data_IF_735676585854
#
_entry.id   IF_735676585854
#
_cell.length_a   1.000
_cell.length_b   1.000
_cell.length_c   1.000
_cell.angle_alpha   90.00
_cell.angle_beta   90.00
_cell.angle_gamma   90.00
#
_symmetry.space_group_name_H-M   'P 1'
#
loop_
_entity.id
_entity.type
_entity.pdbx_description
1 polymer ?
#
# COMPACT_ATOMS: atom_id res chain seq x y z
N UNK A 1 18.82 -23.60 24.21
CA UNK A 1 18.93 -23.89 22.41
C UNK A 1 17.32 -24.21 22.39
N UNK A 2 16.62 -23.46 21.02
CA UNK A 2 15.63 -23.83 20.46
C UNK A 2 15.77 -24.62 19.33
N UNK A 3 15.38 -25.64 20.19
CA UNK A 3 15.52 -27.13 19.30
C UNK A 3 14.23 -26.44 18.04
N UNK A 4 14.66 -26.78 16.43
CA UNK A 4 13.70 -26.42 15.85
C UNK A 4 13.02 -27.31 15.09
N UNK A 5 11.78 -26.45 15.72
CA UNK A 5 10.24 -26.99 15.58
C UNK A 5 9.42 -27.36 14.27
N UNK A 6 8.85 -28.29 13.69
CA UNK A 6 8.42 -28.70 12.54
C UNK A 6 6.87 -28.28 13.06
N UNK A 7 6.31 -26.66 12.94
CA UNK A 7 4.89 -26.65 13.06
C UNK A 7 4.09 -27.67 12.63
N UNK A 8 2.81 -28.07 13.43
CA UNK A 8 1.57 -28.64 12.57
C UNK A 8 0.97 -27.66 11.88
N UNK A 9 0.82 -27.71 10.75
CA UNK A 9 0.13 -26.29 9.90
C UNK A 9 -1.49 -27.13 9.90
N UNK A 10 -2.18 -26.41 10.39
CA UNK A 10 -3.55 -26.31 11.23
C UNK A 10 -4.18 -25.13 10.28
N UNK A 11 -5.46 -25.09 10.21
CA UNK A 11 -6.17 -23.96 9.11
C UNK A 11 -7.48 -24.21 9.51
N UNK A 12 -8.19 -23.56 10.91
CA UNK A 12 -9.99 -23.15 11.06
C UNK A 12 -11.11 -22.70 9.58
N UNK A 13 -9.82 -21.76 9.03
CA UNK A 13 -10.62 -21.29 7.58
C UNK A 13 -10.76 -22.48 6.34
N UNK A 14 -11.44 -21.97 5.50
CA UNK A 14 -11.66 -22.52 4.41
C UNK A 14 -10.27 -22.71 3.74
N UNK A 15 -9.57 -23.82 2.82
CA UNK A 15 -8.84 -23.88 2.22
C UNK A 15 -8.87 -23.23 0.42
N UNK A 16 -10.42 -22.90 0.26
CA UNK A 16 -9.91 -22.61 -1.38
C UNK A 16 -9.93 -21.04 -1.26
N UNK A 17 -10.10 -19.91 -0.14
CA UNK A 17 -9.42 -19.07 0.08
C UNK A 17 -7.69 -18.74 0.11
N UNK A 18 -7.41 -19.81 0.49
CA UNK A 18 -5.60 -19.95 0.26
C UNK A 18 -5.38 -20.70 -0.92
N UNK A 19 -6.58 -21.89 -1.77
CA UNK A 19 -6.01 -21.85 -2.76
C UNK A 19 -6.13 -20.48 -4.01
N UNK A 20 -6.83 -19.96 -3.88
CA UNK A 20 -7.01 -18.45 -4.42
C UNK A 20 -5.79 -17.61 -4.40
N UNK A 21 -5.96 -17.71 -3.01
CA UNK A 21 -4.39 -16.67 -3.01
C UNK A 21 -2.87 -17.11 -3.66
N UNK A 22 -2.43 -18.71 -3.49
CA UNK A 22 -1.71 -19.25 -4.47
C UNK A 22 -1.96 -18.48 -5.73
N UNK A 23 -3.29 -19.04 -6.46
CA UNK A 23 -3.79 -18.83 -7.86
C UNK A 23 -3.20 -17.35 -8.10
N UNK A 24 -3.37 -16.62 -7.43
CA UNK A 24 -3.38 -15.05 -7.56
C UNK A 24 -1.54 -14.75 -7.66
N UNK A 25 -0.60 -15.30 -6.77
CA UNK A 25 0.28 -15.20 -6.53
C UNK A 25 1.51 -15.88 -8.17
N UNK A 26 0.91 -16.87 -8.95
CA UNK A 26 1.18 -17.54 -9.75
C UNK A 26 0.86 -16.73 -11.03
N UNK A 27 0.23 -15.98 -11.31
CA UNK A 27 -0.49 -14.58 -12.02
C UNK A 27 0.93 -13.88 -12.00
N UNK A 28 1.22 -13.34 -10.71
CA UNK A 28 2.27 -12.39 -10.57
C UNK A 28 3.83 -13.07 -10.92
N UNK A 29 3.74 -14.15 -10.20
CA UNK A 29 5.17 -15.05 -11.29
C UNK A 29 5.11 -15.11 -12.19
N UNK A 30 3.91 -15.58 -13.45
CA UNK A 30 4.03 -15.94 -14.86
C UNK A 30 4.41 -15.11 -15.40
N UNK A 31 4.26 -13.49 -14.87
CA UNK A 31 4.64 -12.16 -15.72
C UNK A 31 6.67 -11.78 -15.61
N UNK A 32 6.82 -12.64 -14.69
CA UNK A 32 8.41 -12.00 -14.70
C UNK A 32 9.31 -13.20 -15.42
N UNK A 33 10.66 -12.94 -15.82
CA UNK A 33 11.48 -14.08 -16.56
C UNK A 33 11.96 -15.03 -15.38
N UNK A 34 12.55 -16.51 -16.29
CA UNK A 34 12.49 -17.08 -15.02
C UNK A 34 13.57 -17.22 -14.67
N UNK A 35 14.75 -16.62 -14.74
CA UNK A 35 16.11 -16.39 -14.22
C UNK A 35 15.73 -15.23 -13.22
N UNK A 36 14.87 -14.44 -12.90
CA UNK A 36 14.59 -13.54 -11.69
C UNK A 36 14.84 -13.93 -10.52
N UNK A 37 15.51 -13.30 -9.96
CA UNK A 37 16.12 -14.69 -8.57
C UNK A 37 14.83 -13.54 -7.21
N UNK A 38 14.52 -14.93 -6.54
CA UNK A 38 13.99 -14.56 -5.43
C UNK A 38 14.78 -14.78 -4.17
N UNK A 39 15.21 -14.27 -2.71
CA UNK A 39 15.64 -14.70 -1.62
C UNK A 39 15.20 -15.03 -0.20
N UNK A 40 15.28 -16.20 0.02
CA UNK A 40 14.63 -16.63 1.52
C UNK A 40 15.80 -17.12 1.73
N UNK A 41 15.88 -16.41 3.23
CA UNK A 41 17.34 -16.84 4.07
C UNK A 41 18.42 -16.55 3.63
N UNK A 42 19.46 -17.86 3.31
CA UNK A 42 20.73 -17.63 2.71
C UNK A 42 20.72 -18.42 1.62
N UNK A 43 19.30 -18.56 0.71
CA UNK A 43 19.32 -19.26 -0.47
C UNK A 43 18.49 -18.47 -1.49
N UNK A 44 18.81 -18.69 -2.60
CA UNK A 44 18.38 -18.11 -3.85
C UNK A 44 17.44 -18.67 -4.84
N UNK A 45 16.26 -18.41 -5.21
CA UNK A 45 16.13 -19.59 -6.07
C UNK A 45 15.45 -18.43 -7.60
N UNK A 46 15.49 -19.06 -8.82
CA UNK A 46 15.24 -18.40 -10.11
C UNK A 46 13.39 -18.10 -10.08
N UNK A 47 12.81 -17.74 -10.38
CA UNK A 47 11.01 -17.28 -10.44
C UNK A 47 10.50 -18.59 -10.74
N UNK A 48 11.17 -19.36 -12.05
CA UNK A 48 10.90 -20.95 -12.49
C UNK A 48 10.61 -22.03 -11.29
N UNK A 49 11.82 -21.68 -10.24
CA UNK A 49 11.81 -22.90 -9.35
C UNK A 49 10.76 -22.59 -8.18
N UNK A 50 10.38 -21.12 -8.11
CA UNK A 50 9.22 -20.35 -6.84
C UNK A 50 8.37 -20.74 -7.46
N UNK A 51 7.68 -20.65 -9.14
CA UNK A 51 6.26 -21.18 -9.57
C UNK A 51 6.43 -22.45 -9.13
N UNK A 52 7.32 -23.42 -9.75
CA UNK A 52 7.38 -24.94 -10.16
C UNK A 52 6.99 -25.55 -7.89
N UNK A 53 7.46 -24.38 -7.51
CA UNK A 53 7.11 -24.90 -6.19
C UNK A 53 5.62 -24.39 -5.35
N UNK A 54 5.30 -22.93 -5.78
CA UNK A 54 4.04 -23.16 -5.21
C UNK A 54 2.42 -23.32 -5.95
N UNK A 55 2.83 -24.35 -7.20
CA UNK A 55 2.12 -25.38 -7.89
C UNK A 55 1.94 -26.80 -6.95
N UNK A 56 3.54 -27.14 -6.68
CA UNK A 56 3.32 -28.14 -6.08
C UNK A 56 3.03 -28.31 -4.77
N UNK A 57 2.66 -26.96 -3.51
CA UNK A 57 1.84 -26.63 -2.77
C UNK A 57 0.07 -26.40 -2.76
N UNK A 58 0.10 -26.12 -4.14
CA UNK A 58 -1.22 -26.01 -4.36
C UNK A 58 -2.09 -27.89 -4.47
N UNK A 59 -0.65 -28.13 -5.37
CA UNK A 59 -1.72 -29.57 -5.64
C UNK A 59 -1.52 -30.69 -4.15
N UNK A 60 -0.65 -30.27 -3.15
CA UNK A 60 -0.84 -30.91 -1.85
C UNK A 60 -1.60 -30.90 -1.27
N UNK A 61 -2.31 -28.91 -1.08
CA UNK A 61 -3.94 -28.49 -0.98
C UNK A 61 -4.76 -28.66 -1.29
N UNK A 62 -4.90 -29.55 -2.69
CA UNK A 62 -6.05 -29.84 -3.55
C UNK A 62 -6.10 -31.70 -3.07
N UNK A 63 -5.23 -32.21 -2.69
CA UNK A 63 -4.95 -33.65 -2.46
C UNK A 63 -5.12 -33.96 -1.05
N UNK A 64 -4.96 -33.91 -0.64
CA UNK A 64 -4.56 -33.99 1.19
C UNK A 64 -6.37 -34.24 1.85
N UNK A 65 -6.48 -35.59 1.94
CA UNK A 65 -7.39 -35.74 2.63
C UNK A 65 -7.44 -34.74 4.06
N UNK A 66 -6.67 -35.11 4.58
CA UNK A 66 -6.51 -34.47 6.28
C UNK A 66 -5.49 -34.20 6.76
N UNK A 67 -5.10 -33.00 7.78
CA UNK A 67 -4.25 -32.24 8.42
C UNK A 67 -2.96 -33.52 8.55
N UNK A 68 -2.86 -34.21 8.54
CA UNK A 68 -1.91 -35.05 9.07
C UNK A 68 -1.10 -35.71 7.42
N UNK A 69 -1.89 -35.97 6.51
CA UNK A 69 -1.16 -36.52 5.12
C UNK A 69 -0.41 -34.76 5.09
N UNK A 70 -1.63 -33.74 4.79
CA UNK A 70 -1.17 -32.30 4.50
C UNK A 70 0.36 -32.23 5.53
N UNK A 71 0.74 -32.05 6.56
CA UNK A 71 2.16 -31.94 7.37
C UNK A 71 2.59 -32.78 6.27
N UNK A 72 2.62 -34.60 6.76
CA UNK A 72 3.64 -35.54 5.76
C UNK A 72 3.92 -34.70 4.63
N UNK A 73 3.37 -34.49 3.60
CA UNK A 73 3.91 -33.96 2.36
C UNK A 73 4.75 -32.45 2.28
N UNK A 74 4.26 -32.05 2.91
CA UNK A 74 4.69 -30.39 3.06
C UNK A 74 6.21 -30.80 3.68
N UNK A 75 6.66 -31.57 5.18
CA UNK A 75 7.78 -32.37 5.52
C UNK A 75 8.18 -33.01 4.15
N UNK A 76 7.90 -33.67 3.53
CA UNK A 76 8.77 -34.11 2.29
C UNK A 76 9.45 -33.84 1.32
N UNK A 77 8.65 -32.56 1.03
CA UNK A 77 8.64 -31.62 -0.47
C UNK A 77 9.25 -30.03 0.07
N UNK A 78 9.69 -29.52 1.12
CA UNK A 78 8.91 -28.38 1.51
C UNK A 78 10.40 -27.88 2.33
N UNK A 79 11.11 -27.53 1.77
CA UNK A 79 11.78 -26.42 3.16
C UNK A 79 11.24 -25.01 4.01
N UNK A 80 11.44 -25.20 5.36
CA UNK A 80 10.92 -24.13 6.05
C UNK A 80 11.90 -23.55 6.85
N UNK A 81 11.35 -22.00 6.47
CA UNK A 81 12.62 -20.83 6.67
C UNK A 81 11.48 -20.19 7.86
N UNK A 82 12.55 -20.14 9.11
CA UNK A 82 11.69 -19.20 9.95
C UNK A 82 11.93 -17.93 9.79
N UNK A 83 10.78 -16.59 10.09
CA UNK A 83 11.03 -15.57 10.00
C UNK A 83 11.76 -14.79 10.98
N UNK A 84 13.03 -14.38 10.49
CA UNK A 84 14.10 -13.72 11.78
C UNK A 84 13.50 -12.78 12.11
N UNK A 85 12.30 -11.87 12.14
CA UNK A 85 11.64 -10.71 12.83
C UNK A 85 12.87 -9.61 12.44
N UNK A 86 12.63 -8.51 13.48
CA UNK A 86 13.64 -7.13 13.52
C UNK A 86 15.04 -7.69 13.50
N UNK A 87 15.95 -7.27 13.24
CA UNK A 87 17.42 -7.34 13.62
C UNK A 87 17.51 -6.74 15.08
N UNK A 88 17.79 -7.51 15.85
CA UNK A 88 18.16 -6.85 17.00
C UNK A 88 17.09 -7.49 18.17
N UNK A 89 15.91 -8.08 18.05
CA UNK A 89 15.24 -8.03 18.65
C UNK A 89 14.64 -9.60 18.85
N UNK A 90 14.35 -9.78 17.39
CA UNK A 90 14.20 -11.36 17.11
C UNK A 90 12.44 -11.30 16.91
N UNK A 91 11.45 -10.31 17.35
CA UNK A 91 10.45 -9.96 17.23
C UNK A 91 9.73 -9.83 16.27
N UNK A 92 8.96 -10.61 15.57
CA UNK A 92 8.23 -10.60 14.27
C UNK A 92 7.07 -9.76 14.86
N UNK A 93 6.58 -8.25 14.10
CA UNK A 93 5.36 -7.86 14.36
C UNK A 93 4.27 -7.65 13.70
N UNK A 94 3.22 -7.87 13.88
CA UNK A 94 2.22 -8.33 12.56
C UNK A 94 1.00 -6.85 12.74
N UNK A 95 0.65 -6.76 11.67
CA UNK A 95 0.15 -5.74 11.66
C UNK A 95 -0.90 -6.06 10.69
N UNK A 96 -2.45 -5.75 11.15
CA UNK A 96 -3.67 -5.32 9.93
C UNK A 96 -3.80 -4.43 8.69
N UNK A 97 -3.52 -4.81 7.71
CA UNK A 97 -4.54 -3.77 6.93
C UNK A 97 -5.81 -3.74 6.46
N UNK A 98 -6.94 -3.15 6.26
CA UNK A 98 -7.81 -3.23 5.65
C UNK A 98 -8.25 -2.40 4.36
N UNK A 99 -8.92 -2.40 3.61
CA UNK A 99 -9.20 -1.44 2.84
C UNK A 99 -10.73 -0.20 2.81
N UNK A 100 -10.00 0.77 3.71
CA UNK A 100 -11.24 1.83 3.97
C UNK A 100 -12.71 1.94 3.46
N UNK A 101 -13.51 2.11 3.75
CA UNK A 101 -14.63 2.55 2.59
C UNK A 101 -14.54 4.52 3.28
N UNK A 102 -14.84 5.08 1.89
CA UNK A 102 -15.15 6.08 2.33
C UNK A 102 -16.31 6.85 1.80
N UNK A 103 -17.24 7.47 1.96
CA UNK A 103 -18.56 8.34 1.38
C UNK A 103 -17.83 9.27 0.18
N UNK A 104 -18.38 9.38 -0.73
CA UNK A 104 -17.72 10.25 -1.72
C UNK A 104 -18.81 10.48 -3.14
N UNK A 105 -18.49 11.18 -3.61
CA UNK A 105 -19.44 11.83 -5.27
C UNK A 105 -18.58 11.67 -6.43
N UNK A 106 -18.59 11.65 -7.71
CA UNK A 106 -18.45 11.69 -8.77
C UNK A 106 -17.98 12.89 -9.31
N UNK A 107 -18.82 14.20 -8.78
CA UNK A 107 -18.86 15.69 -8.90
C UNK A 107 -19.02 16.13 -7.13
N UNK A 108 -18.38 17.13 -7.62
CA UNK A 108 -18.43 17.75 -6.31
C UNK A 108 -19.78 18.68 -5.54
N UNK A 109 -20.11 18.77 -4.50
CA UNK A 109 -21.45 18.74 -3.94
C UNK A 109 -20.95 19.65 -2.90
N UNK A 110 -22.21 20.54 -1.84
CA UNK A 110 -21.82 21.23 -0.37
C UNK A 110 -21.27 19.83 0.20
N UNK A 111 -21.60 18.67 0.36
CA UNK A 111 -20.47 17.65 1.37
C UNK A 111 -19.83 17.43 0.72
N UNK A 112 -19.86 17.07 -0.60
CA UNK A 112 -18.18 16.26 -0.75
C UNK A 112 -17.47 17.31 -1.43
N UNK A 113 -16.72 17.63 -0.67
CA UNK A 113 -15.59 18.98 -1.45
C UNK A 113 -14.23 18.49 -1.38
N UNK A 114 -14.20 17.44 -1.34
CA UNK A 114 -11.97 17.33 -0.65
C UNK A 114 -12.02 15.98 -2.10
N UNK A 115 -11.11 16.90 -2.96
CA UNK A 115 -10.88 15.75 -4.51
C UNK A 115 -9.77 14.73 -4.09
N UNK A 116 -9.96 13.59 -5.01
CA UNK A 116 -8.63 12.89 -4.74
C UNK A 116 -8.55 12.70 -6.04
N UNK A 117 -7.24 12.96 -6.74
CA UNK A 117 -6.60 13.58 -8.05
C UNK A 117 -6.11 12.23 -9.11
N UNK A 118 -6.19 11.82 -10.30
CA UNK A 118 -5.20 11.19 -11.23
C UNK A 118 -4.07 12.08 -10.89
N UNK A 119 -3.08 10.85 -11.69
CA UNK A 119 -1.52 11.36 -11.92
C UNK A 119 -2.03 12.55 -12.97
N UNK A 120 -1.07 13.79 -12.20
CA UNK A 120 -0.90 15.19 -13.75
C UNK A 120 -0.08 14.89 -14.88
N UNK A 121 -0.06 14.96 -15.88
CA UNK A 121 0.71 14.70 -17.18
C UNK A 121 2.11 15.88 -16.50
N UNK A 122 2.17 16.18 -16.41
CA UNK A 122 3.26 17.24 -15.51
C UNK A 122 3.76 16.50 -14.76
N UNK A 123 4.04 15.65 -14.25
CA UNK A 123 4.32 14.99 -12.55
C UNK A 123 5.16 14.20 -13.69
N UNK A 124 6.52 14.95 -13.54
CA UNK A 124 7.67 14.08 -14.03
C UNK A 124 8.40 12.98 -13.39
N UNK A 125 8.73 11.90 -13.83
CA UNK A 125 9.73 11.18 -12.72
C UNK A 125 10.77 10.81 -13.14
N UNK A 126 12.11 11.14 -12.80
CA UNK A 126 13.75 11.37 -13.62
C UNK A 126 14.49 10.16 -12.87
N UNK A 127 14.82 8.99 -13.79
CA UNK A 127 16.55 8.42 -13.31
C UNK A 127 17.39 8.85 -13.31
N UNK A 128 18.26 9.75 -12.02
CA UNK A 128 19.28 10.18 -12.20
C UNK A 128 20.29 9.62 -12.19
N UNK A 129 20.50 8.40 -12.35
CA UNK A 129 21.54 7.07 -13.08
C UNK A 129 21.89 7.62 -14.74
N UNK A 130 20.75 8.44 -15.25
CA UNK A 130 21.08 8.04 -16.65
C UNK A 130 21.75 9.32 -16.57
N UNK A 131 22.10 10.30 -16.07
CA UNK A 131 22.70 11.15 -16.41
C UNK A 131 24.16 11.30 -15.25
N UNK A 132 24.39 10.85 -15.00
CA UNK A 132 25.73 10.31 -13.55
C UNK A 132 25.58 8.59 -13.06
N UNK A 133 26.59 7.94 -13.43
CA UNK A 133 26.27 6.68 -12.80
C UNK A 133 26.31 6.54 -10.91
N UNK A 134 27.24 7.80 -10.32
CA UNK A 134 26.75 7.93 -9.24
C UNK A 134 25.66 8.56 -8.57
N UNK A 135 24.56 8.48 -9.29
CA UNK A 135 22.85 8.52 -9.00
C UNK A 135 22.27 6.91 -9.73
N UNK A 136 22.91 5.92 -10.02
CA UNK A 136 22.27 4.83 -10.12
C UNK A 136 21.30 4.53 -8.94
N UNK A 137 20.01 4.05 -9.33
CA UNK A 137 18.90 3.91 -8.40
C UNK A 137 18.17 4.80 -8.34
N UNK A 138 18.52 6.13 -8.05
CA UNK A 138 17.81 7.36 -7.42
C UNK A 138 17.10 7.86 -8.83
N UNK A 139 15.71 8.32 -7.94
CA UNK A 139 14.90 8.90 -8.93
C UNK A 139 14.44 10.24 -8.31
N UNK A 140 13.90 11.16 -8.95
CA UNK A 140 12.95 11.98 -8.56
C UNK A 140 11.98 12.45 -9.10
N UNK A 141 10.97 13.21 -8.28
CA UNK A 141 9.55 13.65 -8.63
C UNK A 141 9.90 15.14 -8.95
N UNK A 142 9.53 15.61 -10.63
CA UNK A 142 9.84 16.95 -10.81
C UNK A 142 8.58 17.38 -11.72
N UNK A 143 8.38 18.75 -11.68
CA UNK A 143 7.43 19.50 -12.76
C UNK A 143 8.39 20.66 -13.64
N UNK A 144 7.97 20.90 -14.72
CA UNK A 144 8.75 22.43 -15.50
C UNK A 144 8.31 23.48 -15.21
N UNK A 145 9.13 24.22 -14.86
CA UNK A 145 8.68 25.72 -15.08
C UNK A 145 9.69 26.35 -15.63
N UNK A 146 9.44 27.47 -16.63
CA UNK A 146 10.33 27.95 -17.51
C UNK A 146 11.15 26.92 -18.32
N UNK A 147 12.77 27.17 -18.36
CA UNK A 147 13.69 26.29 -18.47
C UNK A 147 13.94 25.14 -17.65
N UNK A 148 13.51 25.30 -16.48
CA UNK A 148 14.09 24.03 -15.37
C UNK A 148 12.91 23.24 -14.67
N UNK A 149 13.59 22.17 -14.33
CA UNK A 149 13.03 21.12 -13.57
C UNK A 149 13.08 21.46 -12.00
N UNK A 150 11.31 21.29 -11.48
CA UNK A 150 11.61 21.81 -10.23
C UNK A 150 10.97 20.95 -9.48
N UNK A 151 10.68 20.90 -8.43
CA UNK A 151 9.86 19.52 -7.41
C UNK A 151 8.51 19.72 -7.11
N UNK A 152 8.00 18.69 -7.58
CA UNK A 152 6.53 18.46 -7.36
C UNK A 152 5.56 19.36 -6.73
N UNK A 153 4.85 19.36 -7.15
CA UNK A 153 4.23 20.35 -5.51
C UNK A 153 3.42 19.57 -4.53
N UNK A 154 4.02 20.33 -3.03
CA UNK A 154 3.23 19.50 -1.83
C UNK A 154 1.95 19.36 -1.61
N UNK A 155 1.27 18.46 -0.48
CA UNK A 155 -0.07 18.06 -0.18
C UNK A 155 -0.06 20.02 0.08
N UNK A 156 0.47 20.73 0.85
CA UNK A 156 -0.08 22.48 1.03
C UNK A 156 -0.68 22.78 -0.04
N UNK A 157 0.37 23.14 -0.97
CA UNK A 157 -0.12 23.87 -2.25
C UNK A 157 -0.84 22.82 -3.25
N UNK A 158 -1.06 21.67 -3.34
CA UNK A 158 -2.44 21.32 -3.92
C UNK A 158 -3.79 21.73 -3.49
N UNK A 159 -3.73 21.51 -1.99
CA UNK A 159 -4.63 21.28 -1.05
C UNK A 159 -5.00 22.79 -1.14
N UNK A 160 -4.48 23.92 -0.26
CA UNK A 160 -4.20 25.14 -0.04
C UNK A 160 -4.83 26.30 -1.10
N UNK A 161 -3.60 26.24 -2.14
CA UNK A 161 -3.42 26.81 -3.50
C UNK A 161 -4.09 26.38 -4.36
N UNK A 162 -4.41 25.23 -4.58
CA UNK A 162 -5.52 24.70 -5.15
C UNK A 162 -4.85 24.75 -6.85
N UNK A 163 -3.33 24.30 -6.80
CA UNK A 163 -2.26 24.18 -7.85
C UNK A 163 -3.06 23.09 -8.81
N UNK A 164 -4.22 22.02 -8.64
CA UNK A 164 -4.92 21.35 -9.45
C UNK A 164 -5.77 21.42 -9.95
N UNK A 165 -7.16 22.24 -9.47
CA UNK A 165 -8.02 22.74 -9.90
C UNK A 165 -8.40 23.12 -11.35
N UNK A 166 -9.24 22.95 -11.42
CA UNK A 166 -9.70 22.73 -13.21
C UNK A 166 -9.01 21.96 -14.39
N UNK A 167 -8.11 21.42 -13.79
CA UNK A 167 -7.45 20.53 -14.38
C UNK A 167 -8.12 18.97 -15.10
N UNK A 168 -9.23 18.96 -14.87
CA UNK A 168 -10.36 17.74 -15.41
C UNK A 168 -9.19 16.30 -14.63
N UNK A 169 -8.70 16.37 -13.22
CA UNK A 169 -7.94 15.27 -12.28
C UNK A 169 -8.24 14.75 -11.44
N UNK A 170 -10.26 15.21 -11.54
CA UNK A 170 -10.37 14.70 -10.24
C UNK A 170 -10.90 13.73 -10.41
N UNK A 171 -11.10 12.49 -9.37
CA UNK A 171 -11.23 10.90 -9.87
C UNK A 171 -12.95 10.95 -8.88
N UNK A 172 -12.86 11.55 -7.87
CA UNK A 172 -13.98 11.56 -6.98
C UNK A 172 -13.55 12.80 -5.96
N UNK A 173 -14.40 13.05 -5.26
CA UNK A 173 -14.88 13.94 -4.24
C UNK A 173 -15.43 13.47 -2.17
N UNK A 174 -14.44 13.22 -1.99
CA UNK A 174 -15.11 12.55 -0.54
C UNK A 174 -15.40 13.88 0.99
N UNK A 175 -15.85 14.01 1.90
CA UNK A 175 -16.32 14.40 2.62
C UNK A 175 -15.66 15.28 3.64
N UNK A 176 -14.50 14.50 3.69
CA UNK A 176 -13.32 14.79 4.87
C UNK A 176 -11.79 14.91 4.12
N UNK A 177 -11.63 15.95 4.34
CA UNK A 177 -9.72 15.97 3.92
C UNK A 177 -9.04 15.27 4.60
N UNK A 178 -8.87 15.01 6.15
CA UNK A 178 -9.06 13.98 6.50
C UNK A 178 -8.85 12.36 6.15
N UNK A 179 -10.35 11.99 5.54
CA UNK A 179 -10.65 10.91 4.85
C UNK A 179 -9.92 10.66 3.39
N UNK A 180 -9.04 11.63 2.87
CA UNK A 180 -8.38 12.05 1.27
C UNK A 180 -6.86 11.73 2.17
N UNK A 181 -6.50 12.26 3.13
CA UNK A 181 -5.04 12.06 3.83
C UNK A 181 -5.06 10.74 4.49
N UNK A 182 -5.77 9.72 4.88
CA UNK A 182 -6.04 8.67 5.29
C UNK A 182 -5.95 7.70 4.24
N UNK A 183 -7.13 7.24 2.95
CA UNK A 183 -6.86 7.16 1.84
C UNK A 183 -5.30 7.46 1.03
N UNK A 184 -4.57 8.38 0.84
CA UNK A 184 -3.29 8.14 0.83
C UNK A 184 -1.87 7.62 1.64
N UNK A 185 -2.33 7.69 2.39
CA UNK A 185 -1.42 6.83 3.98
C UNK A 185 -1.53 5.13 3.40
N UNK A 186 -3.08 4.61 3.04
CA UNK A 186 -3.47 3.42 2.72
C UNK A 186 -3.02 3.02 1.62
N UNK A 187 -2.78 3.48 0.30
CA UNK A 187 -2.54 3.81 -0.90
C UNK A 187 -3.42 3.20 -1.79
N UNK A 188 -4.40 2.41 -0.79
CA UNK A 188 -6.49 2.24 -1.92
C UNK A 188 -7.53 2.20 -1.18
N UNK A 189 -8.73 2.19 -1.72
CA UNK A 189 -9.40 2.39 -0.94
C UNK A 189 -10.47 2.21 -1.67
N UNK A 190 -12.24 1.63 -1.06
CA UNK A 190 -13.05 2.16 -1.51
C UNK A 190 -14.22 3.76 -1.69
N UNK A 191 -14.61 3.67 -2.40
CA UNK A 191 -15.58 5.32 -2.54
C UNK A 191 -16.87 4.68 -2.63
N UNK A 192 -17.53 4.67 -1.91
CA UNK A 192 -18.91 4.56 -1.84
C UNK A 192 -20.13 5.92 -2.42
N UNK A 193 -20.51 6.01 -3.35
CA UNK A 193 -21.30 6.64 -4.06
C UNK A 193 -22.51 6.82 -3.09
N UNK A 194 -23.11 7.79 -4.17
CA UNK A 194 -24.63 8.36 -3.16
C UNK A 194 -25.39 7.20 -4.21
N UNK A 195 -25.32 6.34 -5.03
CA UNK A 195 -25.98 5.85 -5.77
C UNK A 195 -26.19 4.40 -5.14
N UNK A 196 -25.18 4.25 -4.01
CA UNK A 196 -24.59 2.96 -3.38
C UNK A 196 -23.75 2.26 -3.98
N UNK A 197 -23.41 2.61 -5.34
CA UNK A 197 -22.15 1.70 -6.25
C UNK A 197 -20.97 1.80 -5.35
N UNK A 198 -20.43 1.03 -5.60
CA UNK A 198 -18.61 1.30 -5.22
C UNK A 198 -17.58 1.26 -6.34
N UNK A 199 -17.00 2.10 -6.26
CA UNK A 199 -15.95 2.32 -6.97
C UNK A 199 -14.74 2.56 -6.09
N UNK A 200 -13.41 1.86 -6.54
CA UNK A 200 -11.63 1.12 -6.04
C UNK A 200 -11.09 2.37 -6.93
N UNK A 201 -10.22 2.57 -6.26
CA UNK A 201 -8.75 3.59 -6.32
C UNK A 201 -7.49 3.00 -5.78
N UNK A 202 -7.26 2.92 -6.73
CA UNK A 202 -5.21 2.37 -6.25
C UNK A 202 -4.16 3.47 -6.73
N UNK A 203 -3.17 3.09 -5.71
CA UNK A 203 -2.25 4.25 -5.59
C UNK A 203 -1.79 4.01 -7.49
N UNK A 204 -1.54 5.35 -7.90
CA UNK A 204 -0.83 5.59 -9.50
C UNK A 204 0.73 6.58 -9.80
N UNK A 205 0.96 7.66 -8.30
CA UNK A 205 2.04 7.82 -8.48
C UNK A 205 1.77 8.91 -6.93
N UNK A 206 3.01 9.11 -6.55
CA UNK A 206 3.56 10.15 -5.87
C UNK A 206 4.19 10.95 -6.30
N UNK A 207 4.10 12.50 -5.63
CA UNK A 207 4.67 13.65 -5.69
C UNK A 207 5.86 13.88 -5.17
N UNK A 208 6.57 12.62 -4.52
CA UNK A 208 8.00 12.39 -4.84
C UNK A 208 8.72 13.27 -3.37
N UNK A 209 7.42 13.69 -2.54
CA UNK A 209 8.31 14.29 -1.18
C UNK A 209 8.42 13.51 -0.61
N UNK A 210 9.10 13.42 1.06
CA UNK A 210 9.09 12.13 1.99
C UNK A 210 8.06 12.42 2.56
N UNK A 211 7.55 11.28 3.13
CA UNK A 211 6.62 11.09 4.01
C UNK A 211 7.12 11.59 5.57
N UNK A 212 5.77 12.52 6.40
CA UNK A 212 5.93 12.66 7.33
C UNK A 212 4.80 12.33 8.26
N UNK A 213 5.05 11.16 9.53
CA UNK A 213 4.24 10.94 10.01
C UNK A 213 3.07 12.26 11.05
N UNK A 214 1.82 12.16 10.28
CA UNK A 214 1.03 12.85 11.33
C UNK A 214 0.56 12.87 12.74
N UNK A 215 0.56 11.58 12.80
CA UNK A 215 0.22 10.86 14.48
C UNK A 215 1.79 11.23 14.94
N UNK A 216 2.88 11.20 14.37
CA UNK A 216 4.09 11.77 15.23
C UNK A 216 3.96 13.24 15.55
N UNK A 217 3.66 13.68 14.12
CA UNK A 217 3.16 15.43 14.76
C UNK A 217 2.50 15.61 15.62
N UNK A 218 1.03 14.87 15.77
CA UNK A 218 0.38 15.18 17.03
C UNK A 218 1.03 15.08 18.31
N UNK A 219 1.81 14.00 18.42
CA UNK A 219 2.28 13.62 19.78
C UNK A 219 3.22 14.70 19.94
N UNK A 220 4.26 15.25 18.98
CA UNK A 220 5.27 16.21 19.30
C UNK A 220 5.13 17.65 19.91
N UNK A 221 3.67 17.72 19.29
CA UNK A 221 2.90 18.51 19.40
C UNK A 221 1.83 19.20 21.01
N UNK A 222 2.10 18.03 21.29
CA UNK A 222 1.04 17.61 22.75
C UNK A 222 0.12 17.64 22.31
N UNK A 223 -0.79 17.22 20.77
CA UNK A 223 -2.42 16.90 20.99
C UNK A 223 -2.89 15.36 21.30
N UNK A 224 -2.10 14.67 20.98
CA UNK A 224 -2.34 13.38 21.71
C UNK A 224 -1.47 12.29 22.35
N UNK A 225 -1.15 11.81 23.32
CA UNK A 225 -0.41 11.14 23.60
C UNK A 225 -0.09 9.83 23.14
N UNK A 226 1.05 9.02 22.93
CA UNK A 226 2.00 8.03 22.20
C UNK A 226 0.87 6.43 22.43
N UNK A 227 0.63 6.58 23.67
CA UNK A 227 -0.62 5.39 23.77
C UNK A 227 -2.19 5.21 23.42
N UNK A 228 -2.35 6.40 23.45
CA UNK A 228 -3.52 6.52 22.68
C UNK A 228 -3.35 6.74 21.22
N UNK A 229 -2.76 6.41 20.37
CA UNK A 229 -1.88 7.33 18.83
C UNK A 229 -3.06 6.11 18.09
N UNK A 230 -4.18 6.48 17.54
CA UNK A 230 -5.06 5.26 16.94
C UNK A 230 -5.72 6.56 15.75
N UNK A 231 -6.08 5.80 14.93
CA UNK A 231 -7.10 6.53 13.83
C UNK A 231 -8.10 7.31 14.09
N UNK A 232 -8.83 6.66 15.00
CA UNK A 232 -10.55 7.09 16.04
C UNK A 232 -9.40 8.05 16.97
N UNK A 233 -8.61 8.15 17.53
CA UNK A 233 -8.29 9.02 18.30
C UNK A 233 -7.95 10.63 17.41
N UNK A 234 -6.91 10.29 16.31
CA UNK A 234 -6.78 11.31 15.81
C UNK A 234 -8.00 11.88 15.13
N UNK A 235 -8.84 11.17 14.64
CA UNK A 235 -10.09 11.72 14.09
C UNK A 235 -10.72 12.49 15.03
N UNK A 236 -10.72 12.05 16.06
CA UNK A 236 -11.83 12.99 17.08
C UNK A 236 -11.57 13.88 17.79
N UNK A 237 -10.18 14.11 18.02
CA UNK A 237 -8.83 14.95 17.96
C UNK A 237 -9.21 16.32 17.21
N UNK A 238 -9.04 15.84 16.03
CA UNK A 238 -9.30 17.02 14.76
C UNK A 238 -10.81 17.39 14.78
N UNK A 239 -11.53 16.42 14.40
CA UNK A 239 -13.03 17.09 14.81
C UNK A 239 -13.42 17.98 16.37
N UNK A 240 -13.31 17.56 17.05
CA UNK A 240 -13.19 19.01 18.70
C UNK A 240 -11.86 19.98 17.82
N UNK A 241 -10.97 20.54 17.27
CA UNK A 241 -10.28 21.26 17.05
C UNK A 241 -10.07 21.31 15.34
N UNK A 242 -11.11 21.94 14.61
CA UNK A 242 -10.94 21.86 12.95
C UNK A 242 -9.73 22.89 12.56
N UNK A 243 -9.47 24.07 13.32
CA UNK A 243 -8.53 24.91 13.13
C UNK A 243 -6.90 23.92 12.94
N UNK A 244 -6.87 23.20 13.74
CA UNK A 244 -5.33 22.42 13.42
C UNK A 244 -5.24 21.71 12.34
N UNK A 245 -6.61 21.34 11.43
CA UNK A 245 -6.55 20.04 11.05
C UNK A 245 -5.97 20.50 9.48
N UNK A 246 -5.95 21.38 8.98
CA UNK A 246 -5.01 21.66 8.08
C UNK A 246 -3.73 21.80 8.40
N UNK A 247 -3.19 22.43 9.27
CA UNK A 247 -1.66 22.40 10.10
C UNK A 247 -1.36 20.95 10.13
N UNK A 248 -1.89 20.14 11.03
CA UNK A 248 -1.11 18.31 10.78
C UNK A 248 -1.52 17.62 9.76
N UNK A 249 -2.39 17.97 8.79
CA UNK A 249 -2.46 17.31 7.89
C UNK A 249 -1.13 17.42 6.30
N UNK A 250 -0.86 18.88 6.53
CA UNK A 250 -0.02 19.68 5.40
C UNK A 250 1.36 19.59 6.15
N UNK A 251 1.76 18.60 7.54
CA UNK A 251 2.78 18.48 8.39
C UNK A 251 3.37 17.20 7.16
N UNK A 252 2.88 17.09 6.67
CA UNK A 252 3.06 15.76 5.95
C UNK A 252 2.87 16.13 4.17
N UNK A 253 4.35 16.18 3.46
CA UNK A 253 4.06 16.86 2.13
C UNK A 253 4.05 15.91 1.07
N UNK A 254 3.74 14.42 1.48
CA UNK A 254 4.23 13.74 0.28
C UNK A 254 2.29 14.17 -0.18
N UNK A 255 2.39 13.57 -1.73
CA UNK A 255 0.85 13.55 -1.68
C UNK A 255 0.36 12.40 -2.98
N UNK A 256 -0.60 11.68 -2.60
CA UNK A 256 -0.33 10.60 -3.31
C UNK A 256 -1.69 10.81 -4.55
N UNK A 257 -1.29 10.49 -5.75
CA UNK A 257 -2.32 10.08 -6.96
C UNK A 257 -2.81 8.77 -7.10
N UNK A 258 -4.14 8.69 -7.92
CA UNK A 258 -4.75 7.40 -7.63
C UNK A 258 -5.42 7.26 -9.08
N UNK A 259 -5.58 5.63 -9.30
CA UNK A 259 -6.04 5.26 -10.55
C UNK A 259 -7.49 4.29 -10.49
N UNK A 260 -8.76 4.57 -11.02
CA UNK A 260 -9.48 3.76 -10.85
C UNK A 260 -8.87 1.77 -11.27
N UNK A 261 -9.47 1.15 -10.41
CA UNK A 261 -9.38 -0.25 -10.47
C UNK A 261 -10.39 -0.63 -11.22
N UNK A 262 -10.64 -1.99 -11.70
CA UNK A 262 -11.45 -2.53 -11.75
C UNK A 262 -11.27 -4.33 -11.71
N UNK A 263 -11.26 -4.07 -10.03
CA UNK A 263 -11.45 -5.61 -8.93
C UNK A 263 -10.54 -4.73 -8.12
N UNK A 264 -10.31 -5.78 -7.14
CA UNK A 264 -9.69 -5.94 -5.38
C UNK A 264 -8.50 -4.89 -6.10
N UNK A 265 -8.13 -4.72 -4.32
CA UNK A 265 -7.16 -4.00 -4.23
C UNK A 265 -5.77 -4.47 -4.42
N UNK A 266 -4.89 -3.91 -5.62
CA UNK A 266 -3.91 -4.39 -6.15
C UNK A 266 -2.56 -4.44 -4.98
N UNK A 267 -2.35 -5.09 -4.61
CA UNK A 267 -0.72 -5.19 -3.67
C UNK A 267 0.42 -4.49 -4.39
N UNK A 268 1.89 -4.42 -3.93
CA UNK A 268 2.70 -4.43 -4.68
C UNK A 268 3.37 -5.13 -5.91
N UNK A 269 2.86 -6.43 -5.49
CA UNK A 269 2.74 -7.59 -6.79
C UNK A 269 1.78 -7.09 -7.72
N UNK A 270 0.67 -6.50 -8.09
CA UNK A 270 -0.42 -6.06 -8.86
C UNK A 270 -1.43 -7.15 -9.38
N UNK A 271 -1.91 -8.11 -7.97
CA UNK A 271 -2.86 -9.06 -8.08
C UNK A 271 -4.13 -9.03 -7.35
N UNK A 272 -5.05 -9.36 -6.94
CA UNK A 272 -5.79 -8.90 -5.87
C UNK A 272 -5.74 -9.53 -4.92
#
# INVERSE_FOLDING_TARGET
KVKYFWPSFQDDMDMDSLSLAIESDLKYLNRLKDDALFTYGPDKFPAEHVRKSLKTFLSILKQSSDSQQFNKDLRKKFYLYKAAGFWGNKKVLFTGYFEPIFDGNLERDSIHRYPIYRRPDNLLTMNLGLFRPKFSGQRITARIKGNSLIPYYTRKDIIENNVLERKNLEIAWLKDSLDVAILQIQGSGMIKLPSGEIIRVGYSASNGHPYKSIGRYMIDNGYITADNLSLQTIRSYIKQNPDIKNEVLNYNPAYIFFRLLDGGPLGNIGVP
#
